data_IF_970889251602
#
_entry.id   IF_970889251602
#
_cell.length_a   1.000
_cell.length_b   1.000
_cell.length_c   1.000
_cell.angle_alpha   90.00
_cell.angle_beta   90.00
_cell.angle_gamma   90.00
#
_symmetry.space_group_name_H-M   'P 1'
#
loop_
_entity.id
_entity.type
_entity.pdbx_description
1 polymer ?
#
# COMPACT_ATOMS: atom_id res chain seq x y z
N UNK A 1 -31.20 -43.90 -6.68
CA UNK A 1 -31.20 -42.92 -5.74
C UNK A 1 -30.61 -42.10 -6.42
N UNK A 2 -31.09 -40.79 -6.15
CA UNK A 2 -30.90 -39.40 -6.83
C UNK A 2 -29.95 -38.76 -5.55
N UNK A 3 -30.28 -38.74 -4.12
CA UNK A 3 -28.91 -38.83 -3.23
C UNK A 3 -27.78 -39.35 -3.12
N UNK A 4 -26.34 -39.34 -3.55
CA UNK A 4 -25.50 -40.56 -2.86
C UNK A 4 -25.07 -40.11 -1.58
N UNK A 5 -25.07 -41.29 -0.76
CA UNK A 5 -24.64 -41.14 0.80
C UNK A 5 -23.16 -40.52 0.52
N UNK A 6 -22.19 -40.60 -0.32
CA UNK A 6 -20.81 -40.29 -0.18
C UNK A 6 -20.56 -38.96 -0.85
N UNK A 7 -21.39 -38.09 -1.28
CA UNK A 7 -21.35 -36.73 -1.32
C UNK A 7 -21.19 -36.11 -0.59
N UNK A 8 -20.00 -35.42 -0.62
CA UNK A 8 -20.05 -34.69 0.30
C UNK A 8 -20.25 -32.75 0.36
N UNK A 9 -21.01 -32.75 -1.19
CA UNK A 9 -21.95 -31.72 -1.16
C UNK A 9 -22.84 -31.68 -1.03
N UNK A 10 -23.49 -33.21 -0.57
CA UNK A 10 -25.26 -33.50 -0.05
C UNK A 10 -24.94 -32.94 0.98
N UNK A 11 -24.54 -32.12 2.12
CA UNK A 11 -24.84 -31.69 3.27
C UNK A 11 -25.38 -32.20 4.50
N UNK A 12 -26.00 -33.47 4.37
CA UNK A 12 -26.46 -34.44 5.33
C UNK A 12 -25.03 -34.91 5.77
N UNK A 13 -24.92 -35.25 7.11
CA UNK A 13 -23.94 -35.95 7.86
C UNK A 13 -24.01 -37.18 8.19
N UNK A 14 -25.29 -37.64 7.43
CA UNK A 14 -25.68 -39.55 8.41
C UNK A 14 -26.09 -40.12 7.47
N UNK A 15 -25.66 -41.28 7.07
CA UNK A 15 -26.50 -41.58 5.34
C UNK A 15 -27.93 -42.51 6.12
N UNK A 16 -28.07 -42.49 7.59
CA UNK A 16 -29.52 -42.84 7.57
C UNK A 16 -30.21 -41.88 6.99
N UNK A 17 -30.19 -40.64 7.43
CA UNK A 17 -30.60 -39.50 6.66
C UNK A 17 -31.04 -39.13 5.44
N UNK A 18 -29.89 -39.25 4.40
CA UNK A 18 -29.66 -39.51 2.92
C UNK A 18 -30.55 -40.80 1.95
N UNK A 19 -30.74 -42.16 3.14
CA UNK A 19 -31.86 -43.00 2.90
C UNK A 19 -33.27 -42.66 2.70
N UNK A 20 -33.54 -42.27 4.32
CA UNK A 20 -34.85 -42.06 4.40
C UNK A 20 -35.71 -40.69 3.49
N UNK A 21 -34.18 -39.83 3.02
CA UNK A 21 -34.59 -38.77 2.51
C UNK A 21 -34.89 -39.34 0.97
N UNK A 22 -33.94 -40.12 0.44
CA UNK A 22 -34.07 -40.91 -0.73
C UNK A 22 -35.63 -41.88 -0.50
N UNK A 23 -35.93 -42.60 0.19
CA UNK A 23 -37.09 -43.44 0.13
C UNK A 23 -38.37 -42.26 0.11
N UNK A 24 -38.59 -41.22 0.88
CA UNK A 24 -39.65 -40.33 0.60
C UNK A 24 -39.85 -39.55 -0.33
N UNK A 25 -38.78 -39.13 -0.85
CA UNK A 25 -38.54 -38.86 -2.51
C UNK A 25 -38.75 -39.82 -3.81
N UNK A 26 -38.29 -41.21 -3.26
CA UNK A 26 -39.05 -42.46 -3.86
C UNK A 26 -40.25 -42.63 -3.52
N UNK A 27 -41.13 -42.10 -3.18
CA UNK A 27 -42.70 -41.95 -3.00
C UNK A 27 -43.02 -41.70 -4.13
N UNK A 28 -42.87 -40.84 -5.20
CA UNK A 28 -43.39 -40.36 -6.56
C UNK A 28 -42.26 -40.28 -7.79
N UNK A 29 -42.13 -40.44 -8.51
CA UNK A 29 -41.59 -40.12 -9.52
C UNK A 29 -40.95 -39.06 -9.62
N UNK A 30 -41.72 -38.14 -9.86
CA UNK A 30 -41.45 -36.69 -9.49
C UNK A 30 -40.68 -36.32 -8.70
N UNK A 31 -40.34 -36.76 -7.59
CA UNK A 31 -39.20 -36.49 -6.83
C UNK A 31 -37.57 -36.72 -6.63
N UNK A 32 -37.36 -37.42 -7.38
CA UNK A 32 -36.29 -37.94 -7.66
C UNK A 32 -35.85 -37.27 -9.12
N UNK A 33 -36.98 -36.93 -9.89
CA UNK A 33 -36.81 -36.16 -11.02
C UNK A 33 -36.41 -34.74 -11.02
N UNK A 34 -37.30 -34.38 -10.10
CA UNK A 34 -37.34 -33.08 -9.63
C UNK A 34 -36.25 -32.51 -9.22
N UNK A 35 -35.54 -33.39 -8.08
CA UNK A 35 -34.19 -33.62 -7.63
C UNK A 35 -33.07 -33.42 -8.91
N UNK A 36 -33.01 -34.20 -9.62
CA UNK A 36 -31.78 -33.98 -10.54
C UNK A 36 -32.05 -33.16 -11.64
N UNK A 37 -33.67 -32.62 -11.88
CA UNK A 37 -33.38 -31.48 -13.08
C UNK A 37 -33.18 -30.07 -12.61
N UNK A 38 -33.02 -29.98 -10.62
CA UNK A 38 -32.78 -28.56 -10.53
C UNK A 38 -31.39 -28.23 -9.25
N UNK A 39 -30.82 -29.66 -9.74
CA UNK A 39 -29.85 -29.82 -8.77
C UNK A 39 -28.72 -28.21 -9.47
N UNK A 40 -27.88 -27.98 -10.27
CA UNK A 40 -27.55 -26.91 -11.11
C UNK A 40 -28.48 -25.36 -10.89
N UNK A 41 -29.52 -25.40 -10.66
CA UNK A 41 -30.16 -24.20 -10.20
C UNK A 41 -29.98 -23.40 -8.84
N UNK A 42 -30.35 -22.17 -9.22
CA UNK A 42 -30.18 -21.28 -7.89
C UNK A 42 -31.12 -21.75 -7.07
N UNK A 43 -31.28 -21.48 -5.46
CA UNK A 43 -32.51 -21.60 -4.57
C UNK A 43 -33.66 -20.98 -4.86
N UNK A 44 -33.50 -20.06 -5.49
CA UNK A 44 -34.83 -19.09 -5.44
C UNK A 44 -35.70 -19.69 -7.15
N UNK A 45 -34.59 -20.63 -8.17
CA UNK A 45 -35.27 -21.02 -9.12
C UNK A 45 -36.13 -21.83 -8.29
N UNK A 46 -35.66 -22.80 -7.54
CA UNK A 46 -36.02 -24.13 -6.80
C UNK A 46 -37.42 -23.95 -6.11
N UNK A 47 -37.07 -22.44 -5.36
CA UNK A 47 -38.35 -22.81 -4.26
C UNK A 47 -39.40 -21.67 -5.07
N UNK A 48 -39.29 -21.06 -6.38
CA UNK A 48 -40.37 -20.53 -7.09
C UNK A 48 -41.36 -22.24 -7.81
N UNK A 49 -40.35 -22.71 -8.60
CA UNK A 49 -40.60 -24.08 -9.13
C UNK A 49 -41.27 -24.76 -8.08
N UNK A 50 -41.14 -25.06 -7.20
CA UNK A 50 -41.51 -25.55 -5.79
C UNK A 50 -43.25 -25.06 -5.51
N UNK A 51 -43.27 -23.51 -5.33
CA UNK A 51 -44.55 -23.31 -5.21
C UNK A 51 -45.30 -23.68 -6.15
N UNK A 52 -45.01 -23.18 -7.66
CA UNK A 52 -45.56 -23.61 -8.33
C UNK A 52 -46.81 -24.78 -8.56
N UNK A 53 -45.43 -26.03 -8.29
CA UNK A 53 -45.56 -27.35 -8.21
C UNK A 53 -47.14 -27.33 -6.86
N UNK A 54 -46.76 -26.89 -5.73
CA UNK A 54 -47.94 -26.28 -4.50
C UNK A 54 -48.86 -26.19 -5.01
N UNK A 55 -49.11 -24.92 -5.90
CA UNK A 55 -50.67 -24.45 -5.86
C UNK A 55 -51.22 -24.99 -6.81
N UNK A 56 -50.64 -26.04 -8.09
CA UNK A 56 -51.47 -26.97 -8.96
C UNK A 56 -52.40 -27.44 -8.30
N UNK A 57 -53.58 -27.55 -8.14
CA UNK A 57 -54.50 -28.67 -7.59
C UNK A 57 -54.57 -29.69 -9.01
N UNK A 58 -53.86 -29.81 -9.71
CA UNK A 58 -54.48 -31.29 -10.45
C UNK A 58 -52.79 -31.99 -10.19
N UNK A 59 -51.72 -31.64 -9.38
CA UNK A 59 -50.67 -31.92 -9.03
C UNK A 59 -51.38 -33.35 -7.91
N UNK A 60 -50.78 -34.85 -7.63
CA UNK A 60 -51.22 -35.18 -6.76
C UNK A 60 -50.56 -35.38 -5.28
N UNK A 61 -50.93 -35.51 -4.05
CA UNK A 61 -50.65 -34.91 -2.66
C UNK A 61 -49.13 -35.56 -2.50
N UNK A 62 -49.29 -37.23 -2.82
CA UNK A 62 -47.89 -37.50 -2.82
C UNK A 62 -47.11 -37.20 -3.92
N UNK A 63 -47.29 -36.67 -5.08
CA UNK A 63 -46.05 -35.74 -6.16
C UNK A 63 -45.71 -34.78 -5.16
N UNK A 64 -46.45 -33.81 -4.69
CA UNK A 64 -46.19 -32.71 -3.85
C UNK A 64 -45.27 -32.63 -2.80
N UNK A 65 -45.38 -33.71 -1.81
CA UNK A 65 -44.75 -34.71 -0.94
C UNK A 65 -43.50 -34.72 -1.47
N UNK A 66 -43.28 -35.83 -2.57
CA UNK A 66 -42.27 -36.00 -3.01
C UNK A 66 -41.44 -34.76 -3.47
N UNK A 67 -41.71 -33.99 -4.19
CA UNK A 67 -41.15 -32.89 -4.41
C UNK A 67 -40.91 -31.88 -3.28
N UNK A 68 -41.55 -31.82 -2.11
CA UNK A 68 -40.87 -31.16 -0.89
C UNK A 68 -39.77 -31.95 -0.26
N UNK A 69 -39.39 -33.25 -0.42
CA UNK A 69 -38.79 -34.05 -0.07
C UNK A 69 -37.13 -33.60 -0.81
N UNK A 70 -37.44 -33.38 -2.04
CA UNK A 70 -36.38 -33.37 -2.91
C UNK A 70 -36.07 -31.81 -3.43
N UNK A 71 -36.82 -31.16 -2.48
CA UNK A 71 -36.77 -29.23 -2.38
C UNK A 71 -35.44 -29.03 -0.86
N UNK A 72 -36.45 -29.95 -0.04
CA UNK A 72 -35.23 -29.94 1.49
C UNK A 72 -33.44 -30.44 0.73
N UNK A 73 -33.91 -31.04 -0.12
CA UNK A 73 -32.05 -32.16 -0.34
C UNK A 73 -31.62 -30.32 -0.73
N UNK A 74 -32.28 -30.18 -2.08
CA UNK A 74 -31.48 -29.11 -3.01
C UNK A 74 -31.16 -28.40 -1.76
N UNK A 75 -32.41 -27.70 -0.80
CA UNK A 75 -31.68 -26.57 -0.05
C UNK A 75 -30.73 -26.66 1.20
N UNK A 76 -30.35 -27.98 1.68
CA UNK A 76 -29.40 -28.68 2.34
C UNK A 76 -28.12 -28.93 1.39
N UNK A 77 -28.18 -28.92 0.21
CA UNK A 77 -27.04 -28.97 -0.78
C UNK A 77 -26.70 -27.66 -1.28
N UNK A 78 -27.67 -26.45 -1.28
CA UNK A 78 -27.44 -24.97 -1.41
C UNK A 78 -26.30 -24.25 -0.11
N UNK A 79 -27.36 -24.66 0.98
CA UNK A 79 -26.94 -24.29 2.28
C UNK A 79 -24.73 -24.76 2.59
N UNK A 80 -25.07 -25.74 2.33
CA UNK A 80 -23.16 -26.63 2.04
C UNK A 80 -22.55 -25.91 1.21
N UNK A 81 -23.07 -25.65 0.09
CA UNK A 81 -22.01 -25.18 -1.11
C UNK A 81 -22.03 -23.82 -0.27
N UNK A 82 -23.04 -23.11 -0.43
CA UNK A 82 -22.68 -21.59 0.11
C UNK A 82 -22.20 -21.36 1.50
N UNK A 83 -21.88 -22.45 2.65
CA UNK A 83 -20.97 -22.63 4.00
C UNK A 83 -19.44 -22.83 3.52
N UNK A 84 -19.42 -23.65 2.50
CA UNK A 84 -18.02 -23.62 1.60
C UNK A 84 -17.48 -22.71 1.04
N UNK A 85 -18.06 -22.01 0.23
CA UNK A 85 -17.71 -20.65 -0.70
C UNK A 85 -18.05 -19.36 0.68
N UNK A 86 -18.52 -19.58 1.87
CA UNK A 86 -18.09 -18.33 2.57
C UNK A 86 -16.70 -18.41 3.49
N UNK A 87 -16.67 -19.86 3.88
CA UNK A 87 -15.46 -20.07 4.59
C UNK A 87 -14.29 -19.69 3.45
N UNK A 88 -14.41 -20.18 2.58
CA UNK A 88 -12.99 -19.80 1.57
C UNK A 88 -12.92 -18.64 1.34
N UNK A 89 -13.53 -17.85 1.06
CA UNK A 89 -13.47 -16.49 1.13
C UNK A 89 -13.29 -15.44 2.51
N UNK A 90 -13.28 -16.25 3.58
CA UNK A 90 -13.09 -15.57 4.31
C UNK A 90 -11.45 -16.33 5.32
N UNK A 91 -11.33 -17.07 4.97
CA UNK A 91 -10.13 -17.36 4.76
C UNK A 91 -8.91 -16.94 4.15
N UNK A 92 -9.50 -16.59 2.82
CA UNK A 92 -8.87 -15.95 1.45
C UNK A 92 -8.21 -14.05 2.19
N UNK A 93 -10.06 -13.96 2.52
CA UNK A 93 -9.64 -12.39 3.31
C UNK A 93 -8.38 -12.28 4.43
N UNK A 94 -8.24 -13.09 5.17
CA UNK A 94 -7.66 -13.61 6.20
C UNK A 94 -5.98 -13.66 5.90
N UNK A 95 -6.47 -13.99 5.08
CA UNK A 95 -4.21 -14.67 4.49
C UNK A 95 -4.13 -12.88 3.49
N UNK A 96 -5.01 -12.30 3.24
CA UNK A 96 -4.60 -11.43 2.11
C UNK A 96 -4.22 -10.15 3.79
N UNK A 97 -5.16 -10.05 4.46
CA UNK A 97 -5.05 -9.07 5.54
C UNK A 97 -3.62 -9.20 6.26
N UNK A 98 -2.75 -11.19 6.22
CA UNK A 98 -1.87 -10.85 7.10
C UNK A 98 -0.89 -10.61 6.46
N UNK A 99 -0.66 -10.83 5.10
CA UNK A 99 0.35 -10.24 3.91
C UNK A 99 0.49 -8.47 3.87
N UNK A 100 -0.37 -8.26 3.81
CA UNK A 100 -0.99 -6.56 3.61
C UNK A 100 -0.36 -5.86 5.34
N UNK A 101 -0.61 -6.82 6.40
CA UNK A 101 0.15 -6.28 7.81
C UNK A 101 1.67 -6.46 7.76
N UNK A 102 1.78 -8.32 7.13
CA UNK A 102 3.34 -7.69 7.13
C UNK A 102 4.21 -7.15 6.48
N UNK A 103 3.69 -6.48 4.79
CA UNK A 103 3.93 -5.97 4.03
C UNK A 103 4.02 -4.59 4.70
N UNK A 104 3.29 -4.15 5.03
CA UNK A 104 3.45 -2.50 5.85
C UNK A 104 4.09 -2.64 7.17
N UNK A 105 4.59 -4.15 7.90
CA UNK A 105 5.60 -4.01 9.07
C UNK A 105 7.00 -4.04 8.31
N UNK A 106 7.09 -4.36 7.38
CA UNK A 106 8.26 -3.93 6.67
C UNK A 106 8.30 -2.96 6.02
N UNK A 107 7.61 -2.21 5.88
CA UNK A 107 7.85 -0.61 4.92
C UNK A 107 7.99 0.07 6.55
N UNK A 108 7.16 -0.16 7.21
CA UNK A 108 7.69 0.40 8.73
C UNK A 108 8.89 0.43 9.51
N UNK A 109 9.42 -0.41 9.16
CA UNK A 109 10.71 -0.56 9.55
C UNK A 109 12.27 -0.37 8.51
N UNK A 110 11.84 -0.34 7.25
CA UNK A 110 12.50 0.21 6.36
C UNK A 110 12.54 1.99 6.48
N UNK A 111 11.64 2.69 6.62
CA UNK A 111 11.33 3.85 6.55
C UNK A 111 12.10 4.40 7.85
N UNK A 112 12.25 3.21 9.27
CA UNK A 112 12.65 3.88 10.88
C UNK A 112 14.27 3.89 9.75
N UNK A 113 14.96 2.65 9.49
CA UNK A 113 16.48 2.75 9.37
C UNK A 113 16.51 3.81 8.09
N UNK A 114 15.73 4.33 7.32
CA UNK A 114 16.38 5.21 6.33
C UNK A 114 16.09 6.11 7.30
N UNK A 115 15.36 6.60 8.45
CA UNK A 115 15.64 7.66 8.99
C UNK A 115 16.73 8.01 9.98
N UNK A 116 17.04 6.41 10.96
CA UNK A 116 18.13 6.80 11.31
C UNK A 116 19.68 6.81 10.94
N UNK A 117 19.67 6.66 9.48
CA UNK A 117 20.73 6.07 8.36
C UNK A 117 20.77 8.37 7.95
N UNK A 118 19.63 8.84 7.91
CA UNK A 118 19.46 10.08 7.45
C UNK A 118 20.22 10.85 8.28
N UNK A 119 19.35 10.90 9.83
CA UNK A 119 20.23 11.47 11.28
C UNK A 119 21.69 11.59 11.07
N UNK A 120 22.22 10.43 10.74
CA UNK A 120 23.82 10.10 10.96
C UNK A 120 24.42 10.91 9.85
N UNK A 121 23.56 10.94 8.95
CA UNK A 121 24.47 11.10 7.79
C UNK A 121 24.68 13.21 7.76
N UNK A 122 23.39 13.51 8.29
CA UNK A 122 23.73 14.88 8.81
C UNK A 122 24.01 15.15 9.71
N UNK A 123 24.73 14.54 10.96
CA UNK A 123 25.54 14.63 12.01
C UNK A 123 26.84 14.40 11.70
N UNK A 124 27.31 13.81 10.47
CA UNK A 124 28.88 13.47 9.87
C UNK A 124 28.44 14.71 9.14
N UNK A 125 27.95 15.12 8.56
CA UNK A 125 28.24 16.18 7.64
C UNK A 125 28.28 17.86 7.95
N UNK A 126 27.07 18.30 9.45
CA UNK A 126 27.77 18.85 10.24
C UNK A 126 29.06 18.71 11.48
N UNK A 127 29.56 18.00 11.19
CA UNK A 127 30.57 17.48 12.12
C UNK A 127 31.67 18.05 11.19
N UNK A 128 31.90 17.20 10.33
CA UNK A 128 33.20 17.49 8.77
C UNK A 128 33.04 19.17 8.78
N UNK A 129 31.78 20.18 8.46
CA UNK A 129 31.50 20.98 8.64
C UNK A 129 32.25 22.02 9.35
N UNK A 130 32.08 21.68 11.14
CA UNK A 130 32.48 22.44 11.96
C UNK A 130 34.13 22.06 11.95
N UNK A 131 34.39 21.62 11.35
CA UNK A 131 35.88 20.69 11.56
C UNK A 131 36.49 22.14 10.08
N UNK A 132 36.24 22.00 8.74
CA UNK A 132 36.86 22.95 8.35
C UNK A 132 36.61 24.32 8.61
N UNK A 133 35.55 24.38 9.40
CA UNK A 133 35.41 25.91 10.26
C UNK A 133 36.41 26.55 10.87
N UNK A 134 36.43 25.19 11.57
CA UNK A 134 37.74 25.40 12.71
C UNK A 134 39.36 25.43 12.30
N UNK A 135 39.77 24.76 11.22
CA UNK A 135 40.76 24.69 10.26
C UNK A 135 41.15 26.34 9.77
N UNK A 136 40.03 26.77 9.11
CA UNK A 136 39.91 28.23 8.39
C UNK A 136 40.43 29.00 9.54
N UNK A 137 39.56 29.23 10.33
CA UNK A 137 39.96 30.22 11.73
C UNK A 137 41.18 29.67 11.61
N UNK A 138 41.64 28.81 12.08
CA UNK A 138 43.43 28.47 12.46
C UNK A 138 44.71 29.14 11.35
N UNK A 139 44.33 28.57 10.25
CA UNK A 139 44.74 29.26 9.28
C UNK A 139 45.04 31.03 8.65
N UNK A 140 43.73 31.57 9.12
CA UNK A 140 43.58 33.27 9.19
C UNK A 140 44.26 33.49 10.73
N UNK A 141 44.31 33.12 11.73
CA UNK A 141 44.95 33.20 12.65
C UNK A 141 46.66 33.13 12.26
N UNK A 142 47.18 32.15 11.68
CA UNK A 142 48.37 32.24 11.09
C UNK A 142 48.67 33.21 10.38
N UNK A 143 47.55 33.66 9.12
CA UNK A 143 48.15 34.43 7.99
C UNK A 143 47.86 35.93 8.75
N UNK A 144 47.08 36.53 9.72
CA UNK A 144 47.58 37.45 10.95
C UNK A 144 48.54 37.31 11.11
N UNK A 145 49.24 36.58 12.02
CA UNK A 145 50.62 36.24 12.63
C UNK A 145 51.70 36.62 11.71
N UNK A 146 51.66 35.64 10.83
CA UNK A 146 52.63 35.95 9.56
C UNK A 146 52.39 37.66 8.49
N UNK A 147 51.70 38.48 8.42
CA UNK A 147 51.35 39.68 8.47
C UNK A 147 52.10 40.54 9.22
N UNK A 148 51.80 40.46 10.48
CA UNK A 148 52.31 40.87 11.64
C UNK A 148 54.06 40.88 11.43
N UNK A 149 54.74 39.53 11.65
CA UNK A 149 55.70 39.35 11.32
C UNK A 149 56.94 40.10 10.35
N UNK A 150 55.93 40.18 8.84
CA UNK A 150 56.24 41.32 7.90
C UNK A 150 56.64 42.47 7.92
N UNK A 151 55.31 42.53 8.69
CA UNK A 151 55.39 44.28 9.16
C UNK A 151 56.44 44.82 9.95
N UNK A 152 56.66 44.14 10.71
CA UNK A 152 58.04 44.18 11.99
C UNK A 152 59.34 43.92 11.50
N UNK A 153 59.53 43.42 10.52
CA UNK A 153 60.64 43.27 9.61
C UNK A 153 60.64 44.25 8.64
N UNK A 154 59.93 45.04 8.58
CA UNK A 154 59.82 45.85 7.66
C UNK A 154 60.14 47.69 7.94
N UNK A 155 59.89 47.77 9.56
CA UNK A 155 59.64 48.79 9.93
C UNK A 155 61.31 48.88 10.75
N UNK A 156 61.75 47.33 11.09
CA UNK A 156 63.50 47.15 11.52
C UNK A 156 64.22 47.42 10.41
N UNK A 157 63.83 47.17 9.01
CA UNK A 157 64.82 47.63 8.09
C UNK A 157 64.62 49.32 8.03
N UNK A 158 63.78 50.33 7.89
CA UNK A 158 63.67 51.53 8.08
C UNK A 158 64.51 52.09 9.27
N UNK A 159 64.23 51.81 10.43
CA UNK A 159 64.97 52.16 11.42
C UNK A 159 66.84 51.84 11.34
N UNK A 160 67.23 51.24 9.97
CA UNK A 160 68.69 51.29 9.73
C UNK A 160 68.61 52.55 8.96
N UNK A 161 67.53 53.16 8.66
CA UNK A 161 68.23 54.13 7.47
C UNK A 161 67.97 55.71 7.80
N UNK A 162 67.32 55.91 9.16
CA UNK A 162 67.26 57.29 9.64
C UNK A 162 68.46 57.81 9.85
N UNK A 163 69.08 58.31 8.91
CA UNK A 163 70.41 59.61 9.00
C UNK A 163 70.01 60.27 7.95
N UNK A 164 69.99 61.79 7.61
CA UNK A 164 70.04 63.03 7.09
C UNK A 164 68.81 63.74 6.62
N UNK A 165 67.88 64.14 7.14
CA UNK A 165 67.24 65.34 6.87
C UNK A 165 68.42 66.64 6.23
N UNK A 166 67.50 67.80 6.06
CA UNK A 166 66.31 68.62 6.05
C UNK A 166 66.12 69.26 4.68
N UNK A 167 64.58 69.74 4.56
CA UNK A 167 64.63 70.46 2.93
C UNK A 167 63.57 71.25 3.11
N UNK A 168 62.55 71.73 4.02
CA UNK A 168 62.02 73.17 3.95
C UNK A 168 60.63 73.42 3.16
N UNK A 169 59.33 73.50 3.13
CA UNK A 169 58.69 75.04 3.21
C UNK A 169 57.99 74.67 1.86
N UNK A 170 56.96 75.74 1.60
CA UNK A 170 55.36 76.07 2.17
C UNK A 170 54.25 76.68 0.96
N UNK A 171 53.05 76.63 1.30
CA UNK A 171 52.11 77.22 2.20
C UNK A 171 50.49 76.41 1.30
N UNK A 172 49.64 76.68 1.90
CA UNK A 172 48.64 78.07 2.87
C UNK A 172 47.58 77.36 2.89
N UNK A 173 46.87 78.83 3.83
CA UNK A 173 45.52 79.00 4.01
C UNK A 173 44.44 77.83 4.15
N UNK A 174 43.05 77.76 4.69
CA UNK A 174 42.61 78.98 5.48
C UNK A 174 40.97 78.79 6.21
N UNK A 175 40.47 78.55 6.98
CA UNK A 175 38.93 78.77 7.19
C UNK A 175 38.36 77.49 7.17
N UNK A 176 37.37 76.85 7.32
CA UNK A 176 35.95 77.56 8.43
C UNK A 176 35.24 76.14 8.70
N UNK A 177 35.00 76.44 10.31
CA UNK A 177 33.70 76.41 10.92
C UNK A 177 32.36 75.47 10.33
N UNK A 178 32.01 75.23 11.16
CA UNK A 178 30.60 73.80 10.76
C UNK A 178 30.44 73.28 12.08
N UNK A 179 29.63 73.47 13.00
CA UNK A 179 28.92 72.70 14.16
C UNK A 179 27.21 72.29 14.36
N UNK A 180 26.92 72.42 15.14
CA UNK A 180 25.39 71.76 15.09
C UNK A 180 25.57 70.07 15.10
N UNK A 181 24.91 69.24 15.93
CA UNK A 181 23.58 69.28 17.11
C UNK A 181 22.60 68.97 16.00
N UNK A 182 21.57 68.31 16.31
CA UNK A 182 20.85 67.88 17.45
C UNK A 182 19.99 66.61 17.51
N UNK A 183 20.01 65.83 18.49
CA UNK A 183 19.43 65.03 19.11
C UNK A 183 18.65 63.63 17.68
N UNK A 184 17.54 62.72 18.66
CA UNK A 184 16.47 62.68 20.05
C UNK A 184 16.83 61.04 20.54
N UNK A 185 17.03 60.79 21.37
CA UNK A 185 16.57 60.52 22.41
C UNK A 185 15.11 60.28 22.28
N UNK A 186 14.35 59.07 22.83
CA UNK A 186 14.07 58.69 24.29
C UNK A 186 14.01 57.68 24.48
N UNK A 187 14.51 56.43 26.07
CA UNK A 187 14.29 55.73 26.88
C UNK A 187 12.60 55.30 27.04
N UNK A 188 12.43 54.16 27.77
CA UNK A 188 11.46 53.90 28.53
C UNK A 188 10.13 54.06 28.28
N UNK A 189 9.29 52.78 29.11
CA UNK A 189 9.09 52.34 29.94
C UNK A 189 7.81 51.49 30.96
N UNK A 190 7.70 50.01 30.81
CA UNK A 190 7.17 49.77 31.94
C UNK A 190 5.48 49.86 31.42
N UNK A 191 4.99 48.66 31.41
CA UNK A 191 3.86 48.16 32.10
C UNK A 191 2.54 47.92 32.26
N UNK A 192 1.96 48.00 32.12
CA UNK A 192 0.77 47.04 32.54
C UNK A 192 -0.26 46.67 32.00
N UNK A 193 -1.10 45.03 32.23
CA UNK A 193 -1.77 44.01 31.83
C UNK A 193 -3.62 44.90 31.93
N UNK A 194 -3.96 44.24 31.52
CA UNK A 194 -5.92 43.64 31.43
C UNK A 194 -6.44 43.55 30.38
N UNK A 195 -7.33 42.57 30.73
CA UNK A 195 -8.73 42.42 29.87
C UNK A 195 -8.94 41.97 28.13
N UNK A 196 -9.57 40.84 28.36
CA UNK A 196 -10.49 40.07 27.59
C UNK A 196 -11.07 40.83 26.30
N UNK A 197 -11.71 39.64 25.10
CA UNK A 197 -12.38 39.95 24.65
C UNK A 197 -12.49 39.22 23.25
N UNK A 198 -12.97 38.38 22.23
CA UNK A 198 -13.81 37.70 21.27
C UNK A 198 -13.28 37.39 19.92
N UNK A 199 -13.87 36.93 19.35
CA UNK A 199 -13.86 36.29 17.56
C UNK A 199 -12.78 36.32 17.19
N UNK A 200 -11.96 35.01 16.95
CA UNK A 200 -10.86 34.73 16.25
C UNK A 200 -11.09 33.92 15.60
N UNK A 201 -11.52 33.70 13.90
CA UNK A 201 -12.10 32.67 12.74
C UNK A 201 -11.08 31.81 12.23
N UNK A 202 -10.90 30.72 12.85
CA UNK A 202 -9.45 29.66 12.12
C UNK A 202 -10.26 28.53 11.29
N UNK A 203 -9.66 28.41 10.59
CA UNK A 203 -9.87 27.23 9.60
C UNK A 203 -9.90 25.55 10.13
N UNK A 204 -10.99 25.10 9.30
CA UNK A 204 -10.90 23.78 9.30
C UNK A 204 -10.40 23.52 8.04
N UNK A 205 -9.57 22.94 7.61
CA UNK A 205 -9.27 22.12 6.08
C UNK A 205 -8.20 20.76 6.65
N UNK A 206 -8.53 19.56 6.40
CA UNK A 206 -8.09 18.79 6.60
C UNK A 206 -8.23 17.81 5.88
N UNK A 207 -7.59 16.42 4.93
CA UNK A 207 -8.03 14.76 4.40
C UNK A 207 -8.89 15.10 3.85
N UNK A 208 -8.39 16.08 2.18
CA UNK A 208 -9.11 15.54 1.27
C UNK A 208 -8.55 14.75 0.02
N UNK A 209 -7.71 13.96 -0.02
CA UNK A 209 -6.44 13.54 -0.67
C UNK A 209 -6.31 12.04 -0.77
N UNK A 210 -6.75 11.49 0.38
CA UNK A 210 -6.61 10.01 0.70
C UNK A 210 -7.93 9.19 0.01
N UNK A 211 -9.01 9.73 -0.47
CA UNK A 211 -10.41 9.03 -0.41
C UNK A 211 -10.93 8.80 -1.15
N UNK A 212 -9.47 9.39 -3.13
CA UNK A 212 -9.97 8.79 -4.15
C UNK A 212 -9.10 7.29 -4.54
N UNK A 213 -7.63 7.20 -4.70
CA UNK A 213 -7.11 6.42 -5.08
C UNK A 213 -7.68 4.77 -4.01
N UNK A 214 -8.04 5.23 -2.68
CA UNK A 214 -8.70 3.95 -2.39
C UNK A 214 -10.00 3.48 -2.51
N UNK A 215 -10.64 4.22 -4.09
CA UNK A 215 -11.92 3.91 -4.73
C UNK A 215 -11.77 3.13 -5.73
N UNK A 216 -10.20 3.35 -6.31
CA UNK A 216 -9.97 2.68 -7.56
C UNK A 216 -9.40 1.13 -6.78
N UNK A 217 -8.76 1.36 -5.99
CA UNK A 217 -8.46 0.36 -5.58
C UNK A 217 -9.75 -1.08 -5.18
N UNK A 218 -10.26 -0.23 -4.22
CA UNK A 218 -11.90 -1.21 -3.92
C UNK A 218 -12.89 -1.04 -5.62
N UNK A 219 -12.70 -0.56 -6.28
CA UNK A 219 -13.52 -1.07 -7.42
C UNK A 219 -13.03 -2.40 -8.07
N UNK A 220 -11.22 -2.20 -8.02
CA UNK A 220 -10.57 -3.14 -8.70
C UNK A 220 -11.04 -4.25 -8.16
N UNK A 221 -10.77 -4.48 -6.50
CA UNK A 221 -11.05 -5.90 -5.80
C UNK A 221 -12.35 -6.18 -6.09
N UNK A 222 -13.66 -5.26 -6.25
CA UNK A 222 -14.76 -5.75 -6.41
C UNK A 222 -15.55 -6.45 -7.60
N UNK A 223 -14.32 -6.15 -9.13
CA UNK A 223 -14.48 -6.53 -9.89
C UNK A 223 -13.88 -8.07 -9.83
N UNK A 224 -12.43 -8.31 -8.75
CA UNK A 224 -12.02 -9.41 -9.16
C UNK A 224 -12.90 -10.25 -8.79
N UNK A 225 -13.69 -10.06 -7.40
CA UNK A 225 -14.20 -10.94 -6.42
C UNK A 225 -15.59 -11.30 -7.67
N UNK A 226 -16.32 -10.25 -8.17
CA UNK A 226 -17.51 -10.62 -8.91
C UNK A 226 -17.26 -11.51 -10.43
N UNK A 227 -16.14 -11.56 -10.51
CA UNK A 227 -15.38 -11.69 -11.65
C UNK A 227 -15.05 -13.45 -11.53
N UNK A 228 -14.66 -13.64 -10.44
CA UNK A 228 -15.18 -15.24 -9.85
C UNK A 228 -16.17 -15.86 -9.37
N UNK A 229 -17.24 -15.30 -8.61
CA UNK A 229 -18.32 -15.21 -8.33
C UNK A 229 -19.16 -15.78 -9.75
N UNK A 230 -19.06 -14.84 -11.22
CA UNK A 230 -19.84 -14.90 -12.26
C UNK A 230 -19.03 -16.38 -12.90
N UNK A 231 -17.78 -16.80 -12.77
CA UNK A 231 -17.03 -18.14 -13.19
C UNK A 231 -17.54 -19.61 -12.63
N UNK A 232 -18.07 -19.78 -11.74
CA UNK A 232 -18.96 -20.26 -10.97
C UNK A 232 -20.49 -20.63 -11.83
N UNK A 233 -20.67 -19.89 -12.54
CA UNK A 233 -21.93 -19.90 -12.97
C UNK A 233 -22.09 -19.55 -14.58
N UNK A 234 -20.53 -19.61 -15.41
CA UNK A 234 -20.76 -19.43 -16.63
C UNK A 234 -21.42 -20.71 -17.60
N UNK A 235 -22.06 -20.69 -18.65
CA UNK A 235 -23.14 -21.54 -19.53
C UNK A 235 -21.66 -22.37 -19.94
N UNK A 236 -21.59 -23.73 -19.84
CA UNK A 236 -20.34 -24.81 -21.19
C UNK A 236 -21.72 -25.66 -21.49
N UNK A 237 -22.20 -25.03 -22.02
CA UNK A 237 -23.54 -26.10 -23.04
C UNK A 237 -23.34 -26.64 -24.37
N UNK A 238 -21.99 -27.48 -24.58
CA UNK A 238 -21.49 -27.43 -25.77
C UNK A 238 -21.35 -28.63 -26.17
N UNK A 239 -21.20 -29.41 -26.77
CA UNK A 239 -21.25 -31.36 -27.27
C UNK A 239 -20.76 -32.22 -26.37
N UNK A 240 -21.22 -33.32 -26.06
CA UNK A 240 -20.89 -34.71 -26.54
C UNK A 240 -19.99 -34.54 -28.42
N UNK A 241 -18.46 -35.34 -28.24
CA UNK A 241 -18.14 -35.17 -29.90
C UNK A 241 -16.90 -35.47 -29.67
N UNK A 242 -16.42 -36.36 -29.87
CA UNK A 242 -15.01 -37.45 -30.78
C UNK A 242 -13.88 -36.93 -30.06
N UNK A 243 -13.27 -38.21 -29.88
CA UNK A 243 -11.86 -38.51 -29.17
C UNK A 243 -11.16 -38.09 -30.47
N UNK A 244 -9.89 -37.47 -29.60
CA UNK A 244 -8.22 -37.04 -29.94
C UNK A 244 -7.68 -36.68 -29.34
N UNK A 245 -6.24 -37.13 -28.81
CA UNK A 245 -5.09 -37.03 -28.15
C UNK A 245 -4.44 -36.07 -28.98
N UNK A 246 -3.73 -35.49 -27.84
CA UNK A 246 -2.15 -35.07 -27.77
C UNK A 246 -1.60 -34.31 -26.99
N UNK A 247 -0.36 -34.38 -25.89
CA UNK A 247 -0.27 -33.68 -24.98
C UNK A 247 0.69 -32.85 -24.86
N UNK A 248 0.35 -31.41 -24.89
CA UNK A 248 1.27 -29.97 -25.42
C UNK A 248 1.08 -29.07 -24.87
N UNK A 249 0.86 -28.56 -23.51
CA UNK A 249 1.09 -27.15 -22.97
C UNK A 249 2.13 -27.34 -21.81
N UNK A 250 3.52 -28.32 -21.43
CA UNK A 250 3.74 -28.39 -20.62
C UNK A 250 5.52 -27.79 -20.83
N UNK A 251 5.43 -26.95 -21.69
CA UNK A 251 6.70 -26.29 -22.24
C UNK A 251 6.97 -24.50 -22.17
N UNK A 252 6.49 -23.79 -21.33
CA UNK A 252 6.82 -22.31 -21.40
C UNK A 252 7.31 -21.41 -20.03
N UNK A 253 7.69 -22.17 -19.56
CA UNK A 253 8.13 -21.36 -18.17
C UNK A 253 10.48 -21.72 -17.96
N UNK A 254 10.63 -22.29 -18.77
CA UNK A 254 12.07 -22.88 -18.73
C UNK A 254 12.79 -22.55 -19.93
N UNK A 255 13.01 -21.44 -21.08
CA UNK A 255 13.14 -20.22 -21.94
C UNK A 255 14.32 -19.20 -21.05
N UNK A 256 13.73 -18.74 -20.35
CA UNK A 256 13.83 -17.29 -19.92
C UNK A 256 15.19 -17.42 -19.11
N UNK A 257 15.72 -18.38 -17.89
CA UNK A 257 16.62 -18.66 -17.48
C UNK A 257 17.66 -19.19 -18.29
N UNK A 258 18.09 -18.90 -19.10
CA UNK A 258 19.28 -19.69 -19.66
C UNK A 258 19.56 -18.16 -21.14
N UNK A 259 19.26 -17.28 -21.40
CA UNK A 259 19.79 -16.22 -21.75
C UNK A 259 20.85 -15.37 -21.27
N UNK A 260 20.87 -15.11 -19.99
CA UNK A 260 21.46 -14.42 -19.36
C UNK A 260 22.74 -14.75 -18.72
N UNK A 261 23.18 -16.27 -19.11
CA UNK A 261 24.23 -16.72 -18.78
C UNK A 261 25.49 -16.79 -19.47
N UNK A 262 24.69 -16.82 -20.91
CA UNK A 262 25.79 -16.42 -22.17
C UNK A 262 26.08 -15.28 -22.29
N UNK A 263 25.92 -14.17 -21.99
CA UNK A 263 26.38 -12.88 -22.36
C UNK A 263 27.50 -12.23 -20.99
N UNK A 264 27.16 -13.08 -19.58
CA UNK A 264 28.47 -12.67 -18.68
C UNK A 264 29.67 -13.40 -19.28
N UNK A 265 29.81 -14.85 -19.43
CA UNK A 265 31.01 -15.60 -19.60
C UNK A 265 31.47 -15.03 -21.10
N UNK A 266 31.07 -14.28 -22.26
CA UNK A 266 31.89 -13.72 -23.33
C UNK A 266 32.31 -12.38 -22.89
N UNK A 267 31.79 -11.49 -21.95
CA UNK A 267 32.46 -10.20 -21.45
C UNK A 267 34.23 -10.23 -20.45
N UNK A 268 33.79 -11.71 -20.39
CA UNK A 268 35.38 -11.94 -19.53
C UNK A 268 36.61 -12.45 -20.32
N UNK A 269 36.02 -12.90 -21.57
CA UNK A 269 37.18 -13.53 -22.07
C UNK A 269 38.08 -12.33 -23.39
N UNK A 270 37.69 -10.86 -23.26
CA UNK A 270 38.59 -10.13 -23.55
C UNK A 270 39.53 -9.06 -22.69
N UNK A 271 39.65 -9.50 -21.67
CA UNK A 271 40.54 -8.94 -20.76
C UNK A 271 41.61 -9.57 -19.67
N UNK A 272 42.05 -10.84 -20.70
CA UNK A 272 43.48 -10.84 -20.63
C UNK A 272 43.82 -11.32 -22.20
#
# INVERSE_FOLDING_TARGET
>A
MSLKPDDPSAGFQHNSVVAFINEKMAGHTRGPEFYLENISLSWEEVENKLRDILEDSAVPSQAKDACAWSSLALGVRFARRQSQLQGHRVHWLHDFAKLHKSAAEALATDLKEFTEQQEMERKESAFRLRQTQANLAEIQKEQKLLRWKLLQLGCTREQGQASEEPGLATASGAGTEGACEEEEESQAAATSVTAAGATGRERRQKDALGAEAAKELGGGLMHLVGAMDQKNYTTDGQREGELRDLPSLRKSFRSTNRGHQHQLQTRTAMAV
#
